data_IF_787797721434
#
_entry.id   IF_787797721434
#
_cell.length_a   1.000
_cell.length_b   1.000
_cell.length_c   1.000
_cell.angle_alpha   90.00
_cell.angle_beta   90.00
_cell.angle_gamma   90.00
#
_symmetry.space_group_name_H-M   'P 1'
#
loop_
_entity.id
_entity.type
_entity.pdbx_description
1 polymer ?
#
# COMPACT_ATOMS: atom_id res chain seq x y z
N UNK A 1 23.14 -41.57 -26.01
CA UNK A 1 22.64 -41.35 -24.76
C UNK A 1 22.92 -40.13 -24.05
N UNK A 2 23.66 -39.24 -24.98
CA UNK A 2 23.93 -37.83 -24.49
C UNK A 2 22.93 -36.98 -24.90
N UNK A 3 22.22 -36.50 -25.97
CA UNK A 3 21.04 -36.12 -26.01
C UNK A 3 19.41 -35.99 -25.33
N UNK A 4 19.35 -37.15 -24.59
CA UNK A 4 18.46 -37.41 -24.06
C UNK A 4 18.77 -36.64 -21.94
N UNK A 5 19.70 -36.78 -22.27
CA UNK A 5 19.97 -36.03 -20.71
C UNK A 5 19.76 -34.41 -21.06
N UNK A 6 20.10 -33.94 -22.55
CA UNK A 6 19.54 -32.48 -22.59
C UNK A 6 18.39 -32.23 -22.57
N UNK A 7 17.32 -33.32 -22.83
CA UNK A 7 15.96 -32.84 -23.26
C UNK A 7 15.45 -33.34 -21.78
N UNK A 8 15.90 -33.62 -20.72
CA UNK A 8 15.17 -33.55 -19.16
C UNK A 8 15.95 -32.28 -18.97
N UNK A 9 16.99 -31.22 -18.67
CA UNK A 9 17.49 -30.80 -18.00
C UNK A 9 16.53 -29.27 -18.53
N UNK A 10 16.43 -29.16 -19.77
CA UNK A 10 15.21 -28.02 -20.03
C UNK A 10 13.88 -27.97 -19.59
N UNK A 11 13.43 -29.37 -19.03
CA UNK A 11 12.20 -29.56 -19.04
C UNK A 11 11.90 -29.45 -17.45
N UNK A 12 12.89 -28.85 -16.84
CA UNK A 12 12.87 -28.31 -15.43
C UNK A 12 12.67 -27.28 -14.90
N UNK A 13 13.26 -26.38 -16.22
CA UNK A 13 13.11 -24.86 -15.94
C UNK A 13 11.75 -24.16 -16.26
N UNK A 14 10.56 -24.41 -16.57
CA UNK A 14 9.55 -24.23 -16.90
C UNK A 14 8.31 -24.16 -15.82
N UNK A 15 8.49 -24.46 -14.13
CA UNK A 15 7.54 -24.57 -13.31
C UNK A 15 7.69 -23.15 -12.02
N UNK A 16 8.74 -22.69 -12.44
CA UNK A 16 8.92 -21.26 -11.30
C UNK A 16 8.32 -20.17 -11.87
N UNK A 17 7.19 -20.43 -12.34
CA UNK A 17 6.84 -18.66 -12.79
C UNK A 17 5.19 -18.67 -12.67
N UNK A 18 4.34 -19.25 -11.45
CA UNK A 18 3.33 -18.93 -11.42
C UNK A 18 2.93 -18.76 -9.88
N UNK A 19 4.10 -18.10 -9.12
CA UNK A 19 3.24 -17.65 -8.01
C UNK A 19 3.29 -16.06 -8.39
N UNK A 20 2.04 -15.49 -8.91
CA UNK A 20 1.16 -14.69 -8.85
C UNK A 20 0.70 -13.94 -7.16
N UNK A 21 1.97 -13.40 -6.81
CA UNK A 21 1.33 -13.19 -5.19
C UNK A 21 0.02 -12.37 -5.17
N UNK A 22 -0.97 -12.92 -5.07
CA UNK A 22 -2.13 -12.25 -4.67
C UNK A 22 -2.00 -11.57 -3.63
N UNK A 23 -2.13 -10.18 -4.27
CA UNK A 23 -1.79 -8.70 -3.41
C UNK A 23 -2.91 -9.22 -2.00
N UNK A 24 -2.43 -9.44 -1.06
CA UNK A 24 -3.25 -9.63 0.33
C UNK A 24 -3.58 -8.47 0.33
N UNK A 25 -5.19 -8.39 0.72
CA UNK A 25 -6.15 -6.96 0.74
C UNK A 25 -5.65 -6.56 2.31
N UNK A 26 -5.48 -5.57 2.28
CA UNK A 26 -4.69 -4.90 3.31
C UNK A 26 -5.66 -5.04 4.63
N UNK A 27 -5.16 -5.55 5.26
CA UNK A 27 -5.90 -6.21 6.69
C UNK A 27 -7.09 -4.70 7.12
N UNK A 28 -8.02 -5.52 7.31
CA UNK A 28 -8.95 -4.16 7.80
C UNK A 28 -8.66 -3.25 8.77
N UNK A 29 -8.79 -1.69 8.08
CA UNK A 29 -7.67 -0.90 9.13
C UNK A 29 -9.12 -0.47 10.08
N UNK A 30 -9.17 -1.07 11.19
CA UNK A 30 -9.88 -0.65 12.59
C UNK A 30 -9.38 0.26 13.07
N UNK A 31 -9.90 1.08 13.40
CA UNK A 31 -9.05 2.34 14.68
C UNK A 31 -9.98 2.40 15.63
N UNK A 32 -9.07 2.20 16.83
CA UNK A 32 -9.54 2.45 18.44
C UNK A 32 -8.95 3.88 19.10
N UNK A 33 -9.48 4.01 19.82
CA UNK A 33 -9.35 5.38 20.56
C UNK A 33 -7.67 5.11 20.61
N UNK A 34 -6.51 5.79 20.93
CA UNK A 34 -5.09 5.52 22.12
C UNK A 34 -4.83 4.94 20.47
N UNK A 35 -4.99 4.41 19.70
CA UNK A 35 -3.66 4.36 18.13
C UNK A 35 -3.23 4.97 17.74
N UNK A 36 -2.26 5.23 17.76
CA UNK A 36 -1.60 5.99 17.13
C UNK A 36 -2.19 5.95 15.57
N UNK A 37 -2.54 7.39 15.40
CA UNK A 37 -2.67 7.52 13.67
C UNK A 37 -1.78 7.04 13.00
N UNK A 38 -1.97 6.61 11.61
CA UNK A 38 -1.63 5.97 10.32
C UNK A 38 -0.57 7.22 9.64
N UNK A 39 0.29 7.58 9.70
CA UNK A 39 0.98 8.28 9.00
C UNK A 39 0.91 8.15 7.28
N UNK A 40 0.17 9.58 6.96
CA UNK A 40 -0.07 9.71 5.31
C UNK A 40 0.71 11.45 4.69
N UNK A 41 1.09 11.13 3.63
CA UNK A 41 1.15 12.65 3.15
C UNK A 41 0.42 12.79 2.00
N UNK A 42 -0.74 13.98 1.79
CA UNK A 42 -1.09 14.44 0.71
C UNK A 42 -0.57 15.57 0.58
N UNK A 43 -1.09 15.40 -0.68
CA UNK A 43 -0.87 16.92 -1.51
C UNK A 43 -1.97 18.22 -1.05
N UNK A 44 -1.54 19.49 -0.25
CA UNK A 44 -2.36 20.66 -0.13
C UNK A 44 -3.13 21.34 -1.00
N UNK A 45 -3.75 22.44 -1.34
CA UNK A 45 -3.76 23.18 -2.48
C UNK A 45 -2.95 24.13 -3.30
N UNK A 46 -2.18 24.08 -2.57
CA UNK A 46 -1.22 24.89 -2.87
C UNK A 46 -0.30 23.74 -3.96
N UNK A 47 -0.45 22.65 -3.47
CA UNK A 47 0.58 21.92 -4.30
C UNK A 47 2.08 21.08 -3.45
N UNK A 48 1.93 21.92 -2.46
CA UNK A 48 2.92 21.36 -1.41
C UNK A 48 2.75 19.70 -0.45
N UNK A 49 3.47 19.14 -0.16
CA UNK A 49 3.39 17.94 0.74
C UNK A 49 3.36 18.33 2.24
N UNK A 50 2.31 17.59 2.40
CA UNK A 50 1.60 17.42 4.09
C UNK A 50 2.05 16.12 4.52
N UNK A 51 2.67 16.19 5.33
CA UNK A 51 3.02 14.87 6.24
C UNK A 51 2.06 14.86 7.39
N UNK A 52 1.45 13.53 8.00
CA UNK A 52 0.50 14.13 8.96
C UNK A 52 2.01 13.79 10.63
N UNK A 53 2.74 13.06 10.44
CA UNK A 53 3.95 12.93 11.14
C UNK A 53 5.03 14.24 11.47
N UNK A 54 4.43 15.06 10.63
CA UNK A 54 5.27 16.46 11.00
C UNK A 54 4.37 17.47 12.24
N UNK A 55 3.11 16.80 12.11
CA UNK A 55 2.40 17.78 13.42
C UNK A 55 2.27 17.14 15.09
N UNK A 56 3.33 15.88 15.03
CA UNK A 56 3.21 15.55 16.32
C UNK A 56 3.86 15.97 17.22
N UNK A 57 3.50 16.04 18.42
CA UNK A 57 3.89 17.20 19.33
C UNK A 57 3.50 18.54 19.43
N UNK A 58 3.77 18.77 18.37
CA UNK A 58 3.70 20.15 18.24
C UNK A 58 2.02 21.01 18.04
N UNK A 59 1.42 20.24 17.44
CA UNK A 59 -0.06 20.36 17.30
C UNK A 59 -1.10 19.53 17.10
N UNK A 60 -2.68 20.10 17.67
CA UNK A 60 -3.31 19.49 18.26
C UNK A 60 -4.00 18.53 16.62
N UNK A 61 -4.10 17.70 16.08
CA UNK A 61 -4.76 17.72 14.66
C UNK A 61 -6.40 17.06 14.40
N UNK A 62 -7.25 17.71 13.86
CA UNK A 62 -8.62 16.93 13.53
C UNK A 62 -8.18 16.42 11.68
N UNK A 63 -8.85 15.18 11.62
CA UNK A 63 -8.98 14.82 10.32
C UNK A 63 -10.63 14.79 9.86
N UNK A 64 -10.80 15.43 8.72
CA UNK A 64 -12.07 15.30 8.10
C UNK A 64 -12.40 14.93 6.61
N UNK A 65 -13.06 14.06 7.04
CA UNK A 65 -13.39 13.18 4.87
C UNK A 65 -14.24 13.48 4.95
N UNK A 66 -14.47 14.26 3.58
CA UNK A 66 -15.72 15.10 2.88
C UNK A 66 -15.66 14.19 1.53
N UNK A 67 -17.12 13.71 0.85
CA UNK A 67 -17.05 13.11 -0.61
C UNK A 67 -16.58 14.00 -1.87
N UNK A 68 -16.21 15.17 -1.66
CA UNK A 68 -16.58 15.91 -2.75
C UNK A 68 -16.54 17.34 -2.41
N UNK A 69 -15.21 18.47 -3.17
CA UNK A 69 -15.58 19.65 -2.89
C UNK A 69 -16.61 20.16 -3.41
N UNK A 70 -17.58 21.21 -2.78
CA UNK A 70 -17.99 22.40 -3.51
C UNK A 70 -19.86 21.36 -3.26
N UNK A 71 -20.02 20.47 -2.71
CA UNK A 71 -21.28 20.00 -2.69
C UNK A 71 -22.10 19.96 -1.33
N UNK A 72 -23.44 20.23 -0.70
CA UNK A 72 -23.83 20.37 -0.07
C UNK A 72 -23.61 18.89 0.78
N UNK A 73 -23.79 18.98 2.26
CA UNK A 73 -23.12 17.96 2.85
C UNK A 73 -24.89 17.64 3.66
#
# INVERSE_FOLDING_TARGET
>A
MKKLIFAFFVLIISSVGVFAQAAAAPPPMTLKVGDMAPDFTLTDTTGKKVTLSEFRGKNNVVLAFFVLAFTGG
#
